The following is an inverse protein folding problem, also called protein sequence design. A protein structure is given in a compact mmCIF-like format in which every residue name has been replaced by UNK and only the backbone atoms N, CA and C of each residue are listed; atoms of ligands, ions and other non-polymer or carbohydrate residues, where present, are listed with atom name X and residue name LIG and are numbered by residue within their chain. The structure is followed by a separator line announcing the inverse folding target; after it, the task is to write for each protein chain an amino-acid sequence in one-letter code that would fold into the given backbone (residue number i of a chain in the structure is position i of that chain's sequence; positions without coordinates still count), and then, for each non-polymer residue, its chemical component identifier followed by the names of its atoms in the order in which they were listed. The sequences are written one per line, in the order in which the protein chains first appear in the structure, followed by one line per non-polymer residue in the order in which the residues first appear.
data_IF_672558693344
#
_entry.id   IF_672558693344
#
_cell.length_a   1.000
_cell.length_b   1.000
_cell.length_c   1.000
_cell.angle_alpha   90.00
_cell.angle_beta   90.00
_cell.angle_gamma   90.00
#
_symmetry.space_group_name_H-M   'P 1'
#
loop_
_entity.id
_entity.type
_entity.pdbx_description
1 polymer ?
#
# COMPACT_ATOMS: atom_id res chain seq x y z
N UNK A 1 -36.61 -14.57 30.06
CA UNK A 1 -37.69 -14.25 29.25
C UNK A 1 -37.95 -15.96 28.48
N UNK A 2 -38.81 -16.27 28.22
CA UNK A 2 -39.51 -17.69 28.00
C UNK A 2 -38.89 -17.23 26.04
N UNK A 3 -38.12 -18.47 25.60
CA UNK A 3 -37.75 -18.47 24.15
C UNK A 3 -38.92 -18.86 23.35
N UNK A 4 -39.90 -18.75 22.59
CA UNK A 4 -40.83 -18.76 21.97
C UNK A 4 -40.03 -18.68 20.53
N UNK A 5 -41.20 -19.48 19.31
CA UNK A 5 -40.61 -19.80 18.08
C UNK A 5 -40.85 -18.35 17.28
N UNK A 6 -41.32 -17.32 17.86
CA UNK A 6 -41.16 -16.24 16.95
C UNK A 6 -40.11 -15.16 17.40
N UNK A 7 -39.30 -14.79 18.51
CA UNK A 7 -38.57 -14.85 19.38
C UNK A 7 -37.04 -15.26 18.51
N UNK A 8 -36.98 -16.56 18.43
CA UNK A 8 -36.15 -17.41 17.48
C UNK A 8 -35.80 -16.77 15.79
N UNK A 9 -37.33 -16.75 15.60
CA UNK A 9 -37.30 -16.37 14.44
C UNK A 9 -36.84 -15.33 13.81
N UNK A 10 -36.84 -14.27 14.88
CA UNK A 10 -36.25 -12.80 14.88
C UNK A 10 -34.88 -12.81 15.05
N UNK A 11 -34.40 -13.46 16.11
CA UNK A 11 -32.80 -13.90 16.01
C UNK A 11 -32.14 -14.54 14.93
N UNK A 12 -32.91 -15.25 13.95
CA UNK A 12 -32.08 -15.74 12.66
C UNK A 12 -31.82 -14.55 11.70
N UNK A 13 -33.13 -13.72 11.68
CA UNK A 13 -33.09 -12.49 10.45
C UNK A 13 -32.42 -12.17 10.65
N UNK A 14 -32.02 -11.03 11.86
CA UNK A 14 -30.78 -10.12 12.78
C UNK A 14 -29.36 -11.05 12.45
N UNK A 15 -29.32 -12.19 12.36
CA UNK A 15 -28.20 -12.73 12.22
C UNK A 15 -28.09 -13.47 10.42
N UNK A 16 -29.12 -13.46 9.84
CA UNK A 16 -28.47 -13.49 8.37
C UNK A 16 -28.45 -12.05 8.06
N UNK A 17 -29.14 -11.01 8.26
CA UNK A 17 -28.48 -9.60 7.80
C UNK A 17 -27.39 -9.21 7.98
N UNK A 18 -27.07 -9.63 9.49
CA UNK A 18 -25.35 -9.32 9.54
C UNK A 18 -24.61 -10.21 8.88
N UNK A 19 -25.11 -11.51 8.94
CA UNK A 19 -23.78 -12.20 7.58
C UNK A 19 -23.85 -11.61 6.65
N UNK A 20 -24.94 -11.11 5.74
CA UNK A 20 -24.86 -10.33 5.02
C UNK A 20 -24.00 -9.04 4.59
N UNK A 21 -24.64 -8.31 5.47
CA UNK A 21 -23.99 -6.93 5.38
C UNK A 21 -22.41 -7.05 6.26
N UNK A 22 -21.86 -8.06 6.17
CA UNK A 22 -20.58 -8.39 7.22
C UNK A 22 -20.34 -7.80 7.99
N UNK A 23 -20.97 -7.45 9.04
CA UNK A 23 -20.90 -6.50 9.97
C UNK A 23 -20.60 -7.72 11.15
N UNK A 24 -19.16 -7.43 11.82
CA UNK A 24 -18.96 -8.49 12.96
C UNK A 24 -18.44 -7.07 13.94
N UNK A 25 -18.78 -8.33 15.32
CA UNK A 25 -18.70 -7.18 16.62
C UNK A 25 -17.45 -8.19 17.08
N UNK A 26 -16.52 -8.85 16.03
CA UNK A 26 -15.48 -9.79 16.42
C UNK A 26 -14.35 -8.45 16.93
N UNK A 27 -13.63 -9.26 17.68
CA UNK A 27 -11.93 -7.77 18.65
C UNK A 27 -11.07 -8.44 17.53
N UNK A 28 -10.90 -6.77 16.51
CA UNK A 28 -9.55 -7.17 15.61
C UNK A 28 -8.28 -7.63 16.55
N UNK A 29 -7.42 -8.61 15.39
CA UNK A 29 -6.09 -8.68 16.43
C UNK A 29 -5.43 -7.30 16.52
N UNK A 30 -4.91 -6.55 17.64
CA UNK A 30 -4.26 -5.69 17.48
C UNK A 30 -2.61 -5.57 17.02
N UNK A 31 -2.55 -5.41 15.68
CA UNK A 31 -1.33 -6.03 15.53
C UNK A 31 -0.35 -4.49 15.46
N UNK A 32 0.49 -4.60 16.43
CA UNK A 32 2.07 -3.76 16.74
C UNK A 32 2.28 -2.73 15.03
N UNK A 33 2.19 -1.83 14.94
CA UNK A 33 2.29 -0.62 14.00
C UNK A 33 3.83 -1.20 13.61
N UNK A 34 3.61 -2.25 12.33
CA UNK A 34 4.57 -2.00 11.42
C UNK A 34 5.75 -1.27 11.14
N UNK A 35 7.00 -0.45 12.17
CA UNK A 35 7.71 0.12 11.77
C UNK A 35 8.83 -0.40 10.61
N UNK A 36 8.56 0.33 9.49
CA UNK A 36 9.18 -0.32 8.18
C UNK A 36 10.49 -0.01 8.46
N UNK A 37 11.59 -0.43 8.42
CA UNK A 37 12.64 -0.20 9.02
C UNK A 37 12.85 0.79 7.30
N UNK A 38 12.26 0.54 6.13
CA UNK A 38 13.40 0.75 5.19
C UNK A 38 11.84 2.21 4.96
N UNK A 39 11.01 2.70 5.90
CA UNK A 39 10.06 4.13 5.58
C UNK A 39 10.33 5.47 6.27
N UNK A 40 12.09 5.29 6.57
CA UNK A 40 12.87 6.23 6.74
C UNK A 40 13.26 7.35 5.92
N UNK A 41 12.41 7.56 4.66
CA UNK A 41 12.97 9.29 3.92
C UNK A 41 11.60 9.54 4.33
N UNK A 42 11.98 10.26 6.02
CA UNK A 42 11.05 11.44 6.07
C UNK A 42 11.01 11.97 5.24
N UNK A 43 9.68 12.67 4.43
CA UNK A 43 9.35 14.04 3.95
C UNK A 43 10.35 14.74 4.03
N UNK A 44 11.62 15.17 3.50
CA UNK A 44 12.11 16.47 3.20
C UNK A 44 11.59 17.74 3.54
N UNK A 45 11.08 18.09 4.89
CA UNK A 45 10.38 19.21 4.72
C UNK A 45 11.22 20.36 3.92
N UNK A 46 11.12 20.69 3.05
CA UNK A 46 11.66 21.86 2.32
C UNK A 46 11.49 23.47 3.19
N UNK A 47 12.58 23.83 3.93
CA UNK A 47 12.58 24.94 4.33
C UNK A 47 12.11 26.10 3.40
N UNK A 48 11.23 26.95 3.97
CA UNK A 48 10.96 27.90 3.19
C UNK A 48 11.50 28.85 3.65
N UNK A 49 12.60 29.34 4.47
CA UNK A 49 13.57 30.66 4.35
C UNK A 49 14.02 30.49 3.47
N UNK A 50 14.59 31.85 3.22
CA UNK A 50 15.37 32.35 2.22
C UNK A 50 16.68 32.23 3.10
N UNK A 51 17.50 30.88 1.65
CA UNK A 51 18.99 30.23 1.52
C UNK A 51 19.95 31.28 2.29
N UNK A 52 20.51 31.09 3.10
CA UNK A 52 21.68 31.93 3.95
C UNK A 52 22.80 31.49 3.22
N UNK A 53 23.10 30.76 2.21
CA UNK A 53 24.39 30.59 1.16
C UNK A 53 24.32 30.69 -0.24
N UNK A 54 24.83 31.47 -0.87
CA UNK A 54 24.99 31.86 -2.20
C UNK A 54 24.85 30.68 -2.91
N UNK A 55 24.79 30.94 -3.92
CA UNK A 55 24.76 30.05 -5.23
C UNK A 55 26.17 28.94 -5.59
N UNK A 56 27.13 29.90 -5.66
CA UNK A 56 28.15 29.59 -5.77
C UNK A 56 28.62 28.27 -4.57
N UNK A 57 27.98 28.50 -3.66
CA UNK A 57 28.92 27.90 -1.88
C UNK A 57 28.01 26.43 -2.31
N UNK A 58 27.33 26.81 -2.74
CA UNK A 58 26.01 25.81 -2.59
C UNK A 58 26.79 24.30 -4.08
N UNK A 59 27.35 25.14 -4.93
CA UNK A 59 27.52 24.11 -6.07
C UNK A 59 29.10 23.87 -5.82
N UNK A 60 29.98 24.75 -4.81
CA UNK A 60 31.10 23.84 -4.06
C UNK A 60 30.56 22.83 -3.40
N UNK A 61 29.91 23.30 -2.53
CA UNK A 61 29.11 21.94 -1.23
C UNK A 61 29.04 20.83 -2.05
N UNK A 62 28.27 21.15 -3.22
CA UNK A 62 28.02 20.01 -4.15
C UNK A 62 28.33 19.04 -4.37
N UNK A 63 29.65 19.59 -5.54
CA UNK A 63 30.97 19.33 -6.19
C UNK A 63 31.82 18.33 -4.80
N UNK A 64 31.89 18.74 -3.85
CA UNK A 64 32.70 18.11 -2.61
C UNK A 64 32.04 16.87 -2.11
N UNK A 65 30.62 16.89 -1.84
CA UNK A 65 29.96 16.07 -1.38
C UNK A 65 29.55 14.76 -2.47
N UNK A 66 29.69 15.36 -3.84
CA UNK A 66 29.93 14.31 -5.25
C UNK A 66 31.32 13.71 -5.00
N UNK A 67 32.22 14.10 -4.82
CA UNK A 67 33.70 13.78 -4.85
C UNK A 67 33.95 12.72 -3.54
N UNK A 68 33.35 12.74 -2.30
CA UNK A 68 33.24 12.16 -1.13
C UNK A 68 32.24 10.96 -1.52
N UNK A 69 31.60 11.11 -2.21
CA UNK A 69 30.36 9.70 -2.18
C UNK A 69 29.70 9.26 -0.92
N UNK A 70 29.63 10.79 -0.41
CA UNK A 70 28.89 10.63 0.67
C UNK A 70 27.69 10.12 1.06
N UNK A 71 27.43 9.03 1.51
CA UNK A 71 25.91 8.12 2.02
C UNK A 71 25.68 9.72 2.57
N UNK A 72 23.65 9.97 1.87
CA UNK A 72 23.01 10.88 1.93
C UNK A 72 22.46 9.62 3.54
N UNK A 73 23.82 10.58 4.61
CA UNK A 73 23.05 10.75 6.32
C UNK A 73 21.91 11.69 6.11
N UNK A 74 20.13 11.76 5.59
CA UNK A 74 19.63 12.96 6.04
C UNK A 74 20.40 13.02 7.54
N UNK A 75 20.16 14.02 7.93
CA UNK A 75 20.97 15.07 8.94
C UNK A 75 19.92 15.18 9.80
N UNK A 76 19.99 13.65 11.03
CA UNK A 76 19.22 13.59 12.39
C UNK A 76 19.41 14.92 12.98
N UNK A 77 18.42 15.44 13.23
CA UNK A 77 19.02 16.70 14.28
C UNK A 77 19.89 16.65 15.90
N UNK A 78 20.42 16.95 15.94
CA UNK A 78 21.44 16.66 17.05
C UNK A 78 21.08 16.64 18.15
N UNK A 79 20.11 17.29 18.64
CA UNK A 79 18.99 17.34 19.65
C UNK A 79 18.54 15.57 19.56
N UNK A 80 18.25 15.23 18.66
CA UNK A 80 17.39 13.59 19.16
C UNK A 80 18.90 12.66 19.46
N UNK A 81 20.09 12.71 19.08
CA UNK A 81 21.16 11.93 19.28
C UNK A 81 21.67 12.38 20.61
N UNK A 82 21.59 13.47 21.38
CA UNK A 82 21.94 13.91 22.41
C UNK A 82 21.00 13.22 23.61
N UNK A 83 19.47 13.47 23.12
CA UNK A 83 18.67 12.92 23.83
C UNK A 83 18.70 11.08 24.10
N UNK A 84 19.49 10.88 22.75
CA UNK A 84 18.99 9.26 22.96
C UNK A 84 20.86 8.89 23.79
N UNK A 85 21.21 9.63 23.96
CA UNK A 85 22.93 9.24 24.36
C UNK A 85 22.42 9.15 26.05
N UNK A 86 21.50 10.35 26.17
CA UNK A 86 21.35 10.60 28.00
C UNK A 86 20.56 9.64 28.01
N UNK A 87 19.63 9.26 27.49
CA UNK A 87 18.77 7.75 27.86
C UNK A 87 19.33 6.59 28.03
N UNK A 88 19.89 6.58 26.96
CA UNK A 88 20.70 5.09 27.35
C UNK A 88 21.91 5.15 28.49
N UNK A 89 22.15 6.00 28.73
CA UNK A 89 23.04 6.77 30.39
C UNK A 89 22.03 6.76 31.70
N UNK A 90 21.14 7.14 31.11
CA UNK A 90 20.27 7.22 32.89
C UNK A 90 19.59 5.22 32.91
N UNK A 91 19.43 4.64 31.65
CA UNK A 91 18.77 3.51 31.61
C UNK A 91 19.91 2.59 32.41
N UNK A 92 21.18 2.40 31.90
CA UNK A 92 22.17 1.42 32.30
C UNK A 92 22.61 1.93 33.97
N UNK A 93 22.48 2.84 34.08
CA UNK A 93 22.23 3.52 35.51
C UNK A 93 21.29 3.30 36.45
N UNK A 94 19.80 3.12 35.65
CA UNK A 94 19.11 2.99 36.98
C UNK A 94 18.71 1.24 36.76
N UNK A 95 18.97 0.54 35.75
CA UNK A 95 19.63 -1.09 35.56
C UNK A 95 20.41 -1.17 36.80
N UNK A 96 21.69 -0.93 36.86
CA UNK A 96 22.51 -1.21 37.91
C UNK A 96 21.95 -0.91 38.95
N UNK A 97 21.17 0.08 39.42
CA UNK A 97 20.85 0.60 40.59
C UNK A 97 19.18 -0.51 40.94
N UNK A 98 18.88 -1.15 40.01
CA UNK A 98 18.14 -2.42 40.12
C UNK A 98 18.36 -3.56 40.50
N UNK A 99 19.72 -3.85 40.40
CA UNK A 99 20.34 -4.78 39.98
C UNK A 99 19.72 -6.15 39.05
N UNK A 100 19.67 -5.10 37.73
CA UNK A 100 19.48 -5.85 36.45
C UNK A 100 17.94 -7.05 36.77
N UNK A 101 17.02 -5.89 37.60
CA UNK A 101 15.22 -6.76 37.45
C UNK A 101 14.64 -5.76 37.32
N UNK A 102 14.40 -5.78 35.78
CA UNK A 102 13.90 -4.77 35.26
C UNK A 102 13.33 -5.75 33.90
N UNK A 103 12.11 -4.79 33.46
CA UNK A 103 11.68 -5.49 31.94
C UNK A 103 12.21 -5.37 31.14
N UNK A 104 13.07 -6.09 30.25
CA UNK A 104 13.84 -6.06 28.75
C UNK A 104 12.99 -5.30 27.56
N UNK A 105 13.38 -4.14 27.17
CA UNK A 105 13.62 -3.55 26.06
C UNK A 105 12.65 -3.80 25.32
N UNK A 106 11.79 -3.23 24.55
CA UNK A 106 10.67 -3.86 23.68
C UNK A 106 11.73 -3.91 21.99
N UNK A 107 11.47 -5.48 21.82
CA UNK A 107 11.90 -5.34 20.55
C UNK A 107 12.21 -4.40 19.30
N UNK A 108 13.17 -3.89 18.82
CA UNK A 108 12.73 -2.94 17.50
C UNK A 108 13.32 -3.64 16.41
N UNK A 109 12.45 -3.13 15.45
CA UNK A 109 13.12 -4.01 14.11
C UNK A 109 14.21 -3.45 13.73
N UNK A 110 15.87 -3.81 13.66
CA UNK A 110 16.82 -3.29 13.67
C UNK A 110 17.90 -3.96 12.20
N UNK A 111 18.09 -3.04 11.22
CA UNK A 111 18.59 -3.64 9.81
C UNK A 111 20.04 -3.50 9.93
N UNK A 112 20.41 -5.03 10.40
CA UNK A 112 21.89 -5.48 9.67
C UNK A 112 22.41 -5.61 8.49
N UNK A 113 22.78 -4.79 8.25
CA UNK A 113 24.03 -5.09 6.79
C UNK A 113 25.13 -6.10 7.37
N UNK A 114 25.07 -7.04 6.54
CA UNK A 114 26.47 -8.21 6.53
C UNK A 114 26.88 -8.55 5.41
N UNK A 115 27.88 -8.08 5.08
CA UNK A 115 29.21 -8.53 4.42
C UNK A 115 29.62 -9.61 4.25
N UNK A 116 29.66 -10.50 3.02
CA UNK A 116 30.41 -11.71 2.26
C UNK A 116 31.42 -11.80 2.61
N UNK A 117 31.91 -12.55 4.10
CA UNK A 117 33.32 -12.58 4.66
C UNK A 117 33.44 -13.80 4.73
N UNK A 118 34.82 -14.58 5.06
CA UNK A 118 34.61 -16.11 5.76
C UNK A 118 34.87 -15.84 7.35
N UNK A 119 34.21 -16.53 7.38
CA UNK A 119 33.39 -16.95 9.01
C UNK A 119 35.11 -16.64 10.05
N UNK A 120 35.80 -17.21 9.82
CA UNK A 120 37.10 -16.80 10.59
C UNK A 120 37.85 -15.08 10.73
N UNK A 121 36.88 -14.63 10.27
CA UNK A 121 37.16 -13.17 10.46
C UNK A 121 36.56 -12.33 11.00
N UNK A 122 35.39 -12.62 12.05
CA UNK A 122 34.65 -12.60 12.76
C UNK A 122 34.75 -13.34 14.25
N UNK A 123 35.57 -14.33 14.13
CA UNK A 123 35.82 -15.04 14.88
C UNK A 123 37.03 -14.83 16.15
N UNK A 124 37.06 -14.84 17.42
CA UNK A 124 38.43 -14.54 17.89
C UNK A 124 39.59 -14.86 17.87
N UNK A 125 40.68 -14.41 17.54
CA UNK A 125 41.97 -14.91 17.13
C UNK A 125 42.97 -15.75 18.19
N UNK A 126 41.99 -16.94 18.02
CA UNK A 126 43.30 -17.92 18.79
C UNK A 126 43.53 -19.15 17.67
N UNK A 127 44.48 -20.01 18.34
CA UNK A 127 45.20 -20.70 17.22
C UNK A 127 44.02 -22.09 16.49
N UNK A 128 43.41 -22.17 17.43
CA UNK A 128 42.45 -23.86 17.17
C UNK A 128 41.49 -23.38 16.22
N UNK A 129 41.00 -21.92 15.13
CA UNK A 129 40.06 -22.15 14.55
C UNK A 129 39.63 -22.71 13.25
N UNK A 130 38.91 -23.74 13.22
CA UNK A 130 39.12 -24.41 11.80
C UNK A 130 37.68 -24.68 10.99
N UNK A 131 37.32 -23.15 10.50
CA UNK A 131 36.00 -23.47 10.21
C UNK A 131 36.07 -22.27 8.56
N UNK A 132 36.10 -23.17 7.42
CA UNK A 132 36.20 -22.87 6.42
C UNK A 132 34.75 -21.88 5.76
N UNK A 133 33.96 -21.96 6.58
CA UNK A 133 32.91 -21.09 5.72
C UNK A 133 32.67 -19.97 5.47
N UNK A 134 31.90 -19.89 4.83
CA UNK A 134 31.45 -18.36 4.99
C UNK A 134 30.32 -17.42 5.42
N UNK A 135 30.38 -16.18 6.06
CA UNK A 135 29.63 -15.67 6.97
C UNK A 135 27.38 -15.85 6.33
N UNK A 136 28.05 -16.15 4.51
CA UNK A 136 26.72 -15.56 3.68
C UNK A 136 26.26 -16.86 3.11
N UNK A 137 24.89 -16.95 3.48
CA UNK A 137 24.31 -18.22 3.12
C UNK A 137 24.58 -18.94 1.29
N UNK A 138 24.12 -19.73 0.95
CA UNK A 138 24.22 -19.82 -0.74
C UNK A 138 22.53 -19.31 -1.23
N UNK A 139 21.61 -19.20 -0.58
CA UNK A 139 20.60 -18.33 -0.81
C UNK A 139 20.19 -16.70 -0.95
N UNK A 140 21.46 -16.06 0.09
CA UNK A 140 21.53 -14.98 0.22
C UNK A 140 22.04 -14.30 -0.97
N UNK A 141 23.45 -15.52 -1.82
CA UNK A 141 24.14 -15.22 -2.57
C UNK A 141 23.60 -14.89 -3.93
N UNK A 142 22.83 -16.53 -3.88
CA UNK A 142 21.93 -16.48 -5.13
C UNK A 142 20.86 -17.16 -4.74
N UNK A 143 19.43 -15.98 -5.14
CA UNK A 143 18.38 -16.66 -4.52
C UNK A 143 17.88 -17.96 -5.35
N UNK A 144 17.25 -18.83 -4.38
CA UNK A 144 17.19 -20.09 -5.03
C UNK A 144 15.75 -20.28 -5.84
N UNK A 145 15.84 -21.12 -7.31
CA UNK A 145 14.98 -20.90 -8.01
C UNK A 145 14.54 -22.07 -7.82
N UNK A 146 12.64 -22.68 -7.45
CA UNK A 146 12.51 -23.32 -7.33
C UNK A 146 12.05 -23.99 -8.84
N UNK A 147 12.43 -25.16 -8.57
CA UNK A 147 12.50 -26.00 -9.79
C UNK A 147 13.22 -26.00 -10.81
N UNK A 148 13.26 -26.96 -12.12
CA UNK A 148 14.03 -26.62 -13.28
C UNK A 148 13.68 -25.15 -14.02
N UNK A 149 14.64 -24.51 -14.62
CA UNK A 149 14.10 -23.51 -15.37
C UNK A 149 13.66 -23.93 -16.55
N UNK A 150 12.55 -23.62 -17.04
CA UNK A 150 11.93 -24.03 -18.19
C UNK A 150 11.29 -23.18 -18.77
N UNK A 151 11.67 -22.55 -20.38
CA UNK A 151 11.19 -21.79 -21.10
C UNK A 151 9.66 -21.96 -21.08
N UNK A 152 9.08 -20.67 -21.93
CA UNK A 152 8.04 -20.71 -21.99
C UNK A 152 7.72 -21.62 -23.07
N UNK A 153 8.43 -22.54 -24.30
CA UNK A 153 8.53 -23.11 -25.27
C UNK A 153 7.80 -24.56 -24.66
N UNK A 154 8.74 -25.05 -23.99
CA UNK A 154 9.16 -26.29 -23.53
C UNK A 154 7.55 -26.56 -22.11
N UNK A 155 6.98 -25.74 -22.14
CA UNK A 155 6.01 -25.63 -21.23
C UNK A 155 4.94 -26.45 -21.70
N UNK A 156 4.48 -27.69 -20.90
CA UNK A 156 3.33 -28.33 -21.18
C UNK A 156 2.03 -27.92 -21.15
N UNK A 157 1.16 -27.85 -21.58
CA UNK A 157 -0.55 -27.67 -21.29
C UNK A 157 -0.96 -27.72 -19.72
N UNK A 158 -0.39 -28.64 -19.04
CA UNK A 158 -0.96 -29.07 -17.65
C UNK A 158 0.04 -27.73 -17.14
N UNK A 159 1.43 -27.64 -16.70
CA UNK A 159 1.62 -26.91 -16.44
C UNK A 159 1.35 -24.98 -16.55
N UNK A 160 1.21 -25.12 -17.85
CA UNK A 160 0.58 -23.43 -18.54
C UNK A 160 -0.91 -22.92 -17.28
N UNK A 161 -1.89 -24.07 -17.61
CA UNK A 161 -2.69 -24.09 -16.66
C UNK A 161 -2.65 -23.87 -15.46
N UNK A 162 -1.37 -24.99 -14.80
CA UNK A 162 -0.89 -24.64 -13.21
C UNK A 162 -0.78 -23.21 -12.66
N UNK A 163 0.46 -22.88 -13.43
CA UNK A 163 0.95 -21.12 -13.90
C UNK A 163 -0.66 -20.00 -13.76
N UNK A 164 -1.32 -20.51 -14.33
CA UNK A 164 -2.55 -19.45 -14.93
C UNK A 164 -3.42 -19.49 -13.37
N UNK A 165 -3.28 -20.54 -13.03
CA UNK A 165 -4.08 -20.85 -11.33
C UNK A 165 -3.50 -20.08 -10.22
N UNK A 166 -1.89 -20.62 -10.24
CA UNK A 166 -1.31 -20.21 -9.13
C UNK A 166 -1.59 -18.18 -9.47
N UNK A 167 -1.26 -17.79 -10.46
CA UNK A 167 -1.30 -16.38 -10.98
C UNK A 167 -2.90 -15.96 -10.52
N UNK A 168 -3.69 -15.99 -10.51
CA UNK A 168 -4.79 -15.86 -10.55
C UNK A 168 -5.15 -15.96 -9.41
N UNK A 169 -4.94 -16.72 -8.26
CA UNK A 169 -5.06 -16.60 -7.04
C UNK A 169 -4.25 -15.72 -6.38
N UNK A 170 -2.99 -15.80 -6.03
CA UNK A 170 -1.90 -14.60 -5.87
C UNK A 170 -2.53 -13.00 -6.42
N UNK A 171 -3.61 -12.90 -7.95
CA UNK A 171 -4.04 -11.68 -7.95
C UNK A 171 -5.22 -11.34 -7.05
N UNK A 172 -5.94 -12.57 -7.03
CA UNK A 172 -7.49 -12.60 -5.93
C UNK A 172 -6.97 -12.25 -4.35
N UNK A 173 -5.67 -12.96 -4.39
CA UNK A 173 -5.10 -12.74 -2.69
C UNK A 173 -4.70 -11.13 -2.44
N UNK A 174 -4.04 -10.69 -3.61
CA UNK A 174 -3.67 -9.02 -3.67
C UNK A 174 -4.93 -8.22 -3.50
N UNK A 175 -6.02 -8.62 -4.11
CA UNK A 175 -7.26 -7.93 -4.85
C UNK A 175 -8.27 -7.74 -3.19
N UNK A 176 -8.16 -8.73 -2.74
CA UNK A 176 -9.02 -9.02 -1.40
C UNK A 176 -8.37 -8.40 -0.07
N UNK A 177 -6.48 -7.88 0.08
CA UNK A 177 -5.60 -7.21 0.56
C UNK A 177 -5.85 -5.72 0.50
N UNK A 178 -6.00 -5.53 -0.90
CA UNK A 178 -6.60 -3.79 -0.82
C UNK A 178 -7.79 -3.68 -0.81
N UNK A 179 -8.54 -3.91 -0.70
CA UNK A 179 -10.30 -4.43 -0.36
C UNK A 179 -9.87 -4.25 1.16
N UNK A 180 -9.26 -4.51 1.67
CA UNK A 180 -9.25 -5.07 3.15
C UNK A 180 -8.74 -3.37 3.42
N UNK A 181 -7.67 -2.95 2.95
CA UNK A 181 -7.13 -1.48 3.41
C UNK A 181 -7.89 -0.39 3.00
N UNK A 182 -8.43 -0.89 2.03
CA UNK A 182 -9.44 0.53 1.47
C UNK A 182 -10.55 0.91 2.38
N UNK A 183 -11.23 -0.35 2.63
CA UNK A 183 -12.26 -0.57 3.87
C UNK A 183 -11.50 0.02 5.34
N UNK A 184 -10.05 -0.67 6.42
CA UNK A 184 -9.75 -0.18 6.76
C UNK A 184 -9.48 1.36 6.84
N UNK A 185 -9.12 1.94 5.87
CA UNK A 185 -8.82 3.10 5.41
C UNK A 185 -9.98 3.80 5.48
N UNK A 186 -11.71 3.80 4.95
CA UNK A 186 -12.60 4.37 4.82
C UNK A 186 -13.02 4.35 6.42
N UNK A 187 -12.98 3.26 7.34
CA UNK A 187 -13.36 3.56 8.78
C UNK A 187 -12.66 4.08 9.04
N UNK A 188 -11.21 4.52 9.11
CA UNK A 188 -10.71 5.64 10.06
C UNK A 188 -10.66 6.99 9.53
N UNK A 189 -11.24 7.17 7.89
CA UNK A 189 -11.73 8.33 7.96
C UNK A 189 -13.08 8.81 8.62
N UNK A 190 -13.72 7.57 8.73
CA UNK A 190 -15.21 7.58 8.91
C UNK A 190 -15.77 8.08 10.46
N UNK A 191 -15.12 8.52 10.88
CA UNK A 191 -14.83 9.21 12.42
C UNK A 191 -14.61 10.64 11.72
N UNK A 192 -16.09 11.02 11.79
CA UNK A 192 -16.33 12.23 12.02
C UNK A 192 -16.75 13.87 11.37
N UNK A 193 -16.91 13.02 9.63
CA UNK A 193 -17.06 14.43 8.70
C UNK A 193 -18.00 14.07 7.42
N UNK A 194 -19.57 14.03 7.35
CA UNK A 194 -19.80 14.35 6.22
C UNK A 194 -19.40 14.79 5.12
N UNK A 195 -18.48 14.13 4.23
CA UNK A 195 -17.67 14.63 2.99
C UNK A 195 -18.89 15.63 2.48
N UNK A 196 -19.15 17.27 2.60
CA UNK A 196 -19.95 17.25 1.80
C UNK A 196 -19.88 17.14 -0.02
N UNK A 197 -21.33 17.47 -0.47
CA UNK A 197 -21.45 17.02 -1.72
C UNK A 197 -20.36 17.73 -2.66
N UNK A 198 -19.98 18.62 -2.74
CA UNK A 198 -19.11 19.29 -3.27
C UNK A 198 -17.61 18.29 -3.43
N UNK A 199 -17.09 18.11 -2.05
CA UNK A 199 -15.89 16.89 -2.12
C UNK A 199 -15.86 15.71 -2.71
N UNK A 200 -16.84 15.21 -2.44
CA UNK A 200 -17.58 13.66 -2.91
C UNK A 200 -17.76 14.05 -4.46
N UNK A 201 -17.45 15.06 -5.19
CA UNK A 201 -18.11 15.01 -6.40
C UNK A 201 -16.67 15.17 -7.16
N UNK A 202 -15.83 15.93 -6.30
CA UNK A 202 -14.16 16.42 -6.56
C UNK A 202 -13.20 15.08 -6.60
N UNK A 203 -13.62 14.37 -5.83
CA UNK A 203 -12.95 12.70 -5.36
C UNK A 203 -13.50 11.77 -6.33
N UNK A 204 -15.11 11.72 -6.78
CA UNK A 204 -15.13 10.77 -8.00
C UNK A 204 -14.18 11.27 -9.40
N UNK A 205 -14.72 12.58 -9.36
CA UNK A 205 -14.04 13.33 -10.60
C UNK A 205 -12.45 12.74 -10.98
N UNK A 206 -11.38 12.88 -9.90
CA UNK A 206 -10.47 12.34 -9.75
C UNK A 206 -10.30 10.98 -9.98
N UNK A 207 -11.21 10.14 -9.30
CA UNK A 207 -10.98 8.53 -9.20
C UNK A 207 -11.49 8.18 -10.83
N UNK A 208 -12.21 8.82 -11.54
CA UNK A 208 -12.79 8.68 -13.22
C UNK A 208 -11.58 9.31 -14.09
N UNK A 209 -10.87 10.14 -13.57
CA UNK A 209 -9.40 10.84 -14.34
C UNK A 209 -8.24 9.73 -13.91
N UNK A 210 -8.05 9.20 -13.16
CA UNK A 210 -6.88 8.57 -12.98
C UNK A 210 -7.67 6.95 -13.34
N UNK A 211 -8.35 6.73 -13.71
CA UNK A 211 -9.36 5.70 -14.40
C UNK A 211 -9.73 4.29 -13.67
N UNK A 212 -9.46 4.41 -12.22
CA UNK A 212 -10.16 3.80 -11.03
C UNK A 212 -11.14 3.65 -11.21
N UNK A 213 -12.71 3.84 -11.30
CA UNK A 213 -14.13 4.07 -11.91
C UNK A 213 -14.47 4.49 -12.75
N UNK A 214 -15.42 3.62 -13.47
CA UNK A 214 -15.99 4.64 -14.65
C UNK A 214 -17.60 4.87 -14.61
N UNK A 215 -17.81 6.05 -15.06
CA UNK A 215 -19.14 6.42 -14.85
C UNK A 215 -20.11 5.81 -16.17
N UNK A 216 -20.95 5.42 -15.80
CA UNK A 216 -21.98 4.66 -16.44
C UNK A 216 -22.68 5.92 -17.41
N UNK A 217 -23.07 7.30 -17.54
CA UNK A 217 -23.70 7.65 -18.73
C UNK A 217 -22.32 8.60 -19.14
N UNK A 218 -22.36 8.99 -20.14
CA UNK A 218 -21.26 9.79 -20.97
C UNK A 218 -20.07 9.65 -21.51
N UNK A 219 -20.17 8.56 -22.90
CA UNK A 219 -19.13 8.22 -23.23
C UNK A 219 -18.08 9.51 -23.99
N UNK A 220 -17.69 10.50 -22.97
CA UNK A 220 -16.27 11.11 -23.56
C UNK A 220 -15.22 10.76 -24.07
N UNK A 221 -15.31 10.59 -25.19
CA UNK A 221 -13.59 10.33 -25.94
C UNK A 221 -12.66 8.83 -25.20
N UNK A 222 -12.32 7.85 -25.69
CA UNK A 222 -11.42 7.19 -25.52
C UNK A 222 -11.64 6.24 -27.10
N UNK A 223 -10.33 6.25 -26.92
CA UNK A 223 -9.86 5.58 -28.79
C UNK A 223 -10.41 3.85 -28.34
N UNK A 224 -11.21 3.57 -29.92
CA UNK A 224 -12.01 2.53 -29.34
C UNK A 224 -11.35 0.96 -29.53
N UNK A 225 -10.86 0.42 -28.79
CA UNK A 225 -9.59 -0.67 -28.66
C UNK A 225 -10.38 -1.88 -29.30
N UNK A 226 -11.40 -1.99 -29.45
CA UNK A 226 -11.73 -3.55 -30.19
C UNK A 226 -12.76 -3.27 -31.19
N UNK A 227 -13.11 -3.79 -32.42
CA UNK A 227 -13.65 -3.68 -33.84
C UNK A 227 -14.95 -3.56 -33.73
N UNK A 228 -15.39 -4.76 -32.79
CA UNK A 228 -16.61 -4.85 -32.46
C UNK A 228 -17.34 -3.85 -31.12
N UNK A 229 -16.83 -2.68 -30.71
CA UNK A 229 -17.05 -1.33 -29.82
C UNK A 229 -17.36 -0.72 -30.73
N UNK A 230 -16.46 -0.58 -31.84
CA UNK A 230 -16.18 0.35 -33.06
C UNK A 230 -17.04 0.54 -33.76
N UNK A 231 -17.90 -0.76 -34.37
CA UNK A 231 -18.86 -1.26 -35.41
C UNK A 231 -20.52 -1.06 -34.35
N UNK A 232 -20.54 -1.01 -33.44
CA UNK A 232 -21.67 -0.46 -32.16
C UNK A 232 -21.47 0.93 -32.36
N UNK A 233 -20.53 1.59 -31.88
CA UNK A 233 -21.01 3.02 -32.39
C UNK A 233 -21.12 3.38 -33.64
N UNK A 234 -20.63 3.21 -34.68
CA UNK A 234 -21.27 3.09 -36.07
C UNK A 234 -22.81 2.92 -36.13
N UNK A 235 -23.06 1.75 -35.54
CA UNK A 235 -24.74 1.41 -35.59
C UNK A 235 -25.25 2.74 -34.87
N UNK A 236 -25.31 2.84 -33.75
CA UNK A 236 -25.49 4.06 -32.97
C UNK A 236 -25.41 5.54 -33.61
N UNK A 237 -24.42 5.85 -34.14
CA UNK A 237 -24.34 7.33 -35.16
C UNK A 237 -25.12 7.30 -36.11
N UNK A 238 -25.36 6.42 -36.27
CA UNK A 238 -26.39 5.89 -38.20
C UNK A 238 -27.77 5.98 -37.67
N UNK A 239 -28.04 5.41 -37.08
CA UNK A 239 -29.15 5.07 -35.73
C UNK A 239 -29.91 6.84 -35.31
N UNK A 240 -28.78 7.51 -34.99
CA UNK A 240 -29.26 8.57 -34.36
C UNK A 240 -29.39 9.89 -35.83
N UNK A 241 -28.56 9.73 -36.83
CA UNK A 241 -28.57 10.48 -37.68
C UNK A 241 -30.17 10.17 -38.41
N UNK A 242 -30.39 8.79 -38.39
CA UNK A 242 -31.63 8.35 -39.64
C UNK A 242 -33.11 9.12 -38.67
N UNK A 243 -32.81 9.04 -37.44
CA UNK A 243 -34.15 9.53 -36.19
C UNK A 243 -33.90 10.87 -36.00
N UNK A 244 -33.10 12.08 -36.83
CA UNK A 244 -32.76 13.31 -36.37
C UNK A 244 -33.31 14.33 -37.15
N UNK A 245 -34.59 13.64 -38.01
CA UNK A 245 -35.73 14.50 -38.57
C UNK A 245 -36.94 13.88 -38.28
N UNK A 246 -37.50 14.07 -36.79
CA UNK A 246 -38.67 14.12 -36.40
C UNK A 246 -38.80 14.89 -34.69
N UNK A 247 -38.78 15.48 -34.53
CA UNK A 247 -39.73 16.12 -33.08
C UNK A 247 -39.09 17.24 -32.55
N UNK A 248 -39.53 18.27 -32.79
CA UNK A 248 -40.11 19.30 -31.53
C UNK A 248 -39.07 19.93 -30.41
N UNK A 249 -38.80 21.30 -30.73
CA UNK A 249 -38.29 22.52 -29.96
C UNK A 249 -39.05 22.47 -28.92
N UNK A 250 -38.94 21.74 -27.48
CA UNK A 250 -39.27 22.32 -26.03
C UNK A 250 -38.97 20.71 -25.39
N UNK A 251 -37.99 21.37 -24.54
CA UNK A 251 -37.64 20.89 -22.96
C UNK A 251 -36.82 21.73 -22.44
N UNK A 252 -36.72 22.64 -21.25
CA UNK A 252 -35.49 23.32 -20.17
C UNK A 252 -35.48 21.87 -19.98
N UNK A 253 -33.90 22.53 -19.79
CA UNK A 253 -33.47 20.91 -18.71
C UNK A 253 -33.63 21.20 -17.43
N UNK A 254 -34.21 20.98 -16.92
CA UNK A 254 -34.14 20.59 -15.59
C UNK A 254 -34.05 19.11 -15.09
N UNK A 255 -32.71 19.33 -14.22
CA UNK A 255 -31.76 17.73 -14.29
C UNK A 255 -31.43 18.26 -12.55
N UNK A 256 -31.97 17.99 -11.44
CA UNK A 256 -31.52 17.78 -10.42
C UNK A 256 -31.67 16.16 -10.35
N UNK A 257 -31.02 16.03 -10.86
CA UNK A 257 -30.09 14.30 -10.48
C UNK A 257 -29.30 13.98 -9.50
N UNK A 258 -29.64 13.68 -7.93
CA UNK A 258 -29.09 13.30 -7.11
C UNK A 258 -28.41 12.35 -7.64
N UNK A 259 -26.85 12.21 -7.34
CA UNK A 259 -26.02 11.41 -7.81
C UNK A 259 -26.19 10.18 -6.65
N UNK A 260 -27.12 9.46 -6.78
CA UNK A 260 -27.18 7.80 -5.64
C UNK A 260 -25.38 6.92 -6.16
N UNK A 261 -25.14 6.38 -4.89
CA UNK A 261 -24.38 5.87 -4.83
C UNK A 261 -23.99 4.32 -5.72
N UNK A 262 -25.59 4.15 -5.64
CA UNK A 262 -25.90 2.65 -6.89
C UNK A 262 -25.60 2.72 -8.08
N UNK A 263 -25.25 3.87 -8.72
CA UNK A 263 -24.86 3.93 -10.24
C UNK A 263 -22.98 3.90 -10.54
N UNK A 264 -22.49 3.51 -9.84
CA UNK A 264 -20.88 3.66 -9.89
C UNK A 264 -20.02 1.86 -9.80
N UNK A 265 -20.07 1.35 -10.72
CA UNK A 265 -19.15 -0.08 -10.83
C UNK A 265 -17.43 0.30 -10.56
N UNK A 266 -17.14 -0.06 -9.77
CA UNK A 266 -15.44 -0.14 -9.03
C UNK A 266 -14.80 -1.19 -10.08
#
# INVERSE_FOLDING_TARGET
PVITEDTTSLVEKIILNRIRSKAWDDVERVVKPNVNPYEYKKKLLLDQEKSKKSLAEIYEEEYLKQQKKDTDKEEEFPEHTDIREKMEEIFTLLDALSNYHYTPNMASAEVKIQSNMPAVTMEEATPISVTDASLLAPQEILAAVRGELQGKTELTQTDKKRERRHKKSIQKKKAQAQEQKLRENLKRAGNGRKLDAKTTLNVVKKAVKSGQVKLLDGQQHKVVKSSQSFFKQLQESTKVNVKGKKLDKNKKNNCDGKFSASKLLL
#
